data_IF_615546733571
#
_entry.id   IF_615546733571
#
_cell.length_a   1.000
_cell.length_b   1.000
_cell.length_c   1.000
_cell.angle_alpha   90.00
_cell.angle_beta   90.00
_cell.angle_gamma   90.00
#
_symmetry.space_group_name_H-M   'P 1'
#
loop_
_entity.id
_entity.type
_entity.pdbx_description
1 polymer ?
#
# COMPACT_ATOMS: atom_id res chain seq x y z
N UNK A 1 -10.66 12.25 -13.98
CA UNK A 1 -11.35 12.21 -12.27
C UNK A 1 -10.29 12.27 -11.68
N UNK A 2 -10.19 12.59 -10.63
CA UNK A 2 -8.85 12.16 -9.16
C UNK A 2 -9.02 13.57 -8.53
N UNK A 3 -7.47 13.33 -7.72
CA UNK A 3 -7.59 14.60 -6.57
C UNK A 3 -6.24 15.32 -7.65
N UNK A 4 -5.87 16.58 -7.10
CA UNK A 4 -4.39 17.10 -7.20
C UNK A 4 -3.20 15.93 -6.92
N UNK A 5 -2.23 16.29 -7.82
CA UNK A 5 -0.81 15.98 -7.05
C UNK A 5 -0.27 15.81 -5.65
N UNK A 6 -0.63 16.50 -5.87
CA UNK A 6 0.02 16.95 -4.17
C UNK A 6 -1.48 16.42 -2.97
N UNK A 7 -2.40 16.74 -2.89
CA UNK A 7 -3.39 15.51 -2.30
C UNK A 7 -3.08 14.20 -2.50
N UNK A 8 -2.73 13.79 -3.88
CA UNK A 8 -2.44 11.97 -4.01
C UNK A 8 -1.18 11.72 -3.15
N UNK A 9 -0.25 12.71 -2.93
CA UNK A 9 0.44 12.54 -2.17
C UNK A 9 0.50 11.92 -0.87
N UNK A 10 -0.60 12.20 -0.30
CA UNK A 10 -0.50 12.53 1.34
C UNK A 10 -0.84 11.23 1.71
N UNK A 11 -1.37 9.74 1.41
CA UNK A 11 -1.04 8.19 2.11
C UNK A 11 0.63 8.13 1.80
N UNK A 12 0.99 8.77 0.97
CA UNK A 12 2.74 7.94 1.14
C UNK A 12 2.77 9.10 1.96
N UNK A 13 2.72 10.06 2.44
CA UNK A 13 3.58 10.98 3.41
C UNK A 13 3.16 10.76 4.64
N UNK A 14 1.29 9.91 5.32
CA UNK A 14 1.13 9.33 5.89
C UNK A 14 1.91 8.31 6.42
N UNK A 15 1.60 7.78 5.90
CA UNK A 15 2.52 6.12 5.89
C UNK A 15 4.27 6.12 6.10
N UNK A 16 4.64 7.26 5.82
CA UNK A 16 6.06 7.73 6.07
C UNK A 16 5.89 7.92 7.11
N UNK A 17 5.73 8.76 7.87
CA UNK A 17 5.69 9.81 8.71
C UNK A 17 5.05 9.84 10.09
N UNK A 18 3.85 9.76 9.71
CA UNK A 18 2.23 9.83 10.78
C UNK A 18 2.86 8.84 11.95
N UNK A 19 2.56 9.67 13.41
CA UNK A 19 2.99 9.19 14.41
C UNK A 19 1.81 7.57 14.28
N UNK A 20 0.62 7.74 13.82
CA UNK A 20 -0.65 6.62 13.77
C UNK A 20 -0.27 5.80 12.72
N UNK A 21 0.70 5.80 11.84
CA UNK A 21 1.06 5.04 11.07
C UNK A 21 1.78 3.67 11.40
N UNK A 22 0.66 2.21 10.96
CA UNK A 22 1.36 1.05 11.25
C UNK A 22 2.25 0.23 10.25
N UNK A 23 3.04 -0.78 11.27
CA UNK A 23 3.56 -1.40 10.51
C UNK A 23 2.63 -2.65 9.22
N UNK A 24 2.40 -2.86 8.16
CA UNK A 24 1.72 -3.35 6.88
C UNK A 24 0.66 -2.54 7.13
N UNK A 25 0.27 -1.11 7.24
CA UNK A 25 -0.45 -0.68 7.44
C UNK A 25 -0.74 -0.45 5.39
N UNK A 26 -2.07 0.09 5.23
CA UNK A 26 -2.28 0.30 3.89
C UNK A 26 -3.14 1.55 3.95
N UNK A 27 -3.13 2.61 3.41
CA UNK A 27 -3.93 3.98 3.51
C UNK A 27 -3.92 4.55 1.98
N UNK A 28 -5.47 5.07 2.19
CA UNK A 28 -5.86 5.69 0.92
C UNK A 28 -6.83 6.91 1.28
N UNK A 29 -7.55 8.11 0.30
CA UNK A 29 -8.60 8.23 0.19
C UNK A 29 -9.94 8.01 1.04
N UNK A 30 -10.35 8.74 1.99
CA UNK A 30 -11.79 8.08 2.74
C UNK A 30 -13.26 8.18 1.23
N UNK A 31 -13.10 8.83 0.72
CA UNK A 31 -14.09 8.95 -0.31
C UNK A 31 -14.51 8.11 -1.12
N UNK A 32 -15.66 8.05 -1.62
CA UNK A 32 -16.31 7.12 -2.88
C UNK A 32 -14.99 6.77 -4.03
N UNK A 33 -15.12 5.32 -4.01
CA UNK A 33 -14.07 4.30 -4.29
C UNK A 33 -12.34 4.92 -4.12
N UNK A 34 -12.34 5.52 -2.95
CA UNK A 34 -11.02 5.48 -2.41
C UNK A 34 -10.20 6.67 -3.47
N UNK A 35 -10.80 7.13 -4.33
CA UNK A 35 -10.49 8.01 -5.19
C UNK A 35 -10.03 9.47 -4.93
N UNK A 36 -10.90 10.59 -3.86
CA UNK A 36 -10.56 11.83 -3.11
C UNK A 36 -11.43 11.83 -1.71
N UNK A 37 -10.49 12.11 -0.84
CA UNK A 37 -10.98 12.48 0.47
C UNK A 37 -9.56 13.14 1.35
N UNK A 38 -9.83 12.63 2.74
CA UNK A 38 -9.10 12.91 3.72
C UNK A 38 -8.02 11.06 4.47
N UNK A 39 -6.69 11.31 4.38
CA UNK A 39 -6.42 10.24 4.20
C UNK A 39 -6.97 9.04 5.07
N UNK A 40 -7.23 7.98 5.00
CA UNK A 40 -7.40 6.55 5.83
C UNK A 40 -6.98 5.32 5.67
N UNK A 41 -7.52 4.28 6.83
CA UNK A 41 -7.03 2.92 6.13
C UNK A 41 -8.04 2.83 5.12
N UNK A 42 -7.44 2.13 3.80
CA UNK A 42 -8.31 2.00 3.06
C UNK A 42 -8.02 0.35 2.54
N UNK A 43 -9.10 -0.23 1.54
CA UNK A 43 -9.56 -1.42 1.35
C UNK A 43 -8.67 -1.94 0.68
N UNK A 44 -7.64 -2.58 1.69
CA UNK A 44 -6.76 -4.30 1.07
C UNK A 44 -7.68 -5.12 0.34
N UNK A 45 -7.68 -5.69 -1.25
CA UNK A 45 -8.36 -6.44 -1.37
C UNK A 45 -7.94 -8.07 -1.24
N UNK A 46 -8.89 -8.75 -1.06
CA UNK A 46 -8.38 -10.15 -0.75
C UNK A 46 -7.77 -10.90 -1.16
N UNK A 47 -7.02 -10.96 -2.28
CA UNK A 47 -5.94 -11.36 -3.17
C UNK A 47 -4.51 -11.12 -2.52
N UNK A 48 -4.87 -9.72 -1.99
CA UNK A 48 -3.76 -9.08 -1.45
C UNK A 48 -3.62 -9.55 -0.30
N UNK A 49 -4.22 -10.24 0.36
CA UNK A 49 -4.04 -10.88 1.70
C UNK A 49 -3.41 -12.23 1.71
N UNK A 50 -3.42 -13.15 0.53
CA UNK A 50 -2.98 -14.16 -0.08
C UNK A 50 -1.12 -14.58 0.62
N UNK A 51 -0.67 -14.77 1.71
CA UNK A 51 0.09 -15.26 2.05
C UNK A 51 0.84 -16.28 1.14
N UNK A 52 0.17 -16.94 0.35
CA UNK A 52 0.70 -17.93 -0.65
C UNK A 52 1.42 -17.56 -1.51
N UNK A 53 0.32 -16.66 -2.07
CA UNK A 53 0.92 -15.79 -3.21
C UNK A 53 1.93 -14.55 -3.04
N UNK A 54 2.09 -14.58 -1.80
CA UNK A 54 3.01 -13.05 -1.64
C UNK A 54 4.16 -13.77 -1.27
N UNK A 55 4.69 -15.38 -0.85
CA UNK A 55 5.26 -15.81 -0.54
C UNK A 55 6.57 -16.34 -1.76
N UNK A 56 4.98 -16.91 -2.44
CA UNK A 56 5.80 -17.05 -3.65
C UNK A 56 6.36 -16.05 -4.73
N UNK A 57 5.56 -14.74 -5.02
CA UNK A 57 5.94 -13.30 -5.41
C UNK A 57 7.41 -13.67 -5.05
N UNK A 58 7.64 -13.23 -3.65
CA UNK A 58 9.05 -13.08 -3.43
C UNK A 58 9.96 -14.30 -3.23
N UNK A 59 9.99 -15.00 -3.78
CA UNK A 59 10.44 -16.40 -4.26
C UNK A 59 10.73 -15.75 -5.54
N UNK A 60 10.19 -15.79 -6.36
CA UNK A 60 10.20 -15.10 -7.74
C UNK A 60 11.11 -14.00 -7.82
N UNK A 61 10.75 -13.18 -7.11
CA UNK A 61 11.61 -11.75 -6.99
C UNK A 61 13.08 -12.16 -6.83
N UNK A 62 13.23 -12.39 -6.05
CA UNK A 62 14.73 -13.41 -5.49
C UNK A 62 15.44 -13.37 -6.58
N UNK A 63 14.90 -14.58 -7.28
CA UNK A 63 15.33 -15.48 -8.22
C UNK A 63 15.76 -14.00 -9.56
N UNK A 64 14.58 -13.37 -9.95
CA UNK A 64 14.42 -12.53 -10.76
C UNK A 64 15.74 -11.38 -11.06
N UNK A 65 15.97 -10.99 -9.34
CA UNK A 65 17.08 -9.82 -9.31
C UNK A 65 18.64 -10.62 -8.66
N UNK A 66 18.35 -11.79 -8.94
CA UNK A 66 19.89 -12.93 -8.04
C UNK A 66 20.01 -12.26 -6.48
N UNK A 67 19.40 -11.68 -5.86
CA UNK A 67 18.86 -11.25 -4.67
C UNK A 67 18.60 -11.92 -3.32
N UNK A 68 19.25 -12.02 -2.16
CA UNK A 68 18.03 -13.04 -1.41
C UNK A 68 18.26 -12.16 -0.19
N UNK A 69 16.55 -12.08 0.88
CA UNK A 69 16.70 -11.12 1.76
C UNK A 69 15.83 -12.44 2.60
N UNK A 70 16.05 -13.96 2.79
CA UNK A 70 15.56 -14.81 3.24
C UNK A 70 16.68 -15.05 4.57
#
# INVERSE_FOLDING_TARGET
>A
MGQSAAHGALPIEFAAMAPEARDGGYYGPSGQGERRGHVTDAFVPAAARDLTIARRLWQVAERLTGTSLS
#
